data_IF_144272613126
#
_entry.id   IF_144272613126
#
_cell.length_a   1.000
_cell.length_b   1.000
_cell.length_c   1.000
_cell.angle_alpha   90.00
_cell.angle_beta   90.00
_cell.angle_gamma   90.00
#
_symmetry.space_group_name_H-M   'P 1'
#
loop_
_entity.id
_entity.type
_entity.pdbx_description
1 polymer ?
#
# COMPACT_ATOMS: atom_id res chain seq x y z
N UNK A 1 10.30 9.62 9.83
CA UNK A 1 9.59 8.34 8.99
C UNK A 1 8.24 9.67 8.25
N UNK A 2 7.79 9.27 6.85
CA UNK A 2 7.48 9.46 6.31
C UNK A 2 6.09 8.66 5.18
N UNK A 3 5.07 9.40 5.30
CA UNK A 3 3.90 8.47 4.28
C UNK A 3 3.38 9.04 3.38
N UNK A 4 2.92 8.49 2.06
CA UNK A 4 2.23 9.34 1.23
C UNK A 4 1.40 8.27 0.95
N UNK A 5 -0.19 9.19 0.69
CA UNK A 5 -1.07 8.11 0.02
C UNK A 5 -1.24 7.59 -1.47
N UNK A 6 -0.38 7.83 -1.66
CA UNK A 6 0.04 7.53 -3.88
C UNK A 6 0.36 6.55 -3.69
N UNK A 7 0.04 5.75 -4.32
CA UNK A 7 0.62 3.91 -4.58
C UNK A 7 1.11 3.53 -6.01
N UNK A 8 1.08 4.89 -6.75
CA UNK A 8 1.17 4.45 -8.34
C UNK A 8 1.85 5.60 -8.80
N UNK A 9 2.82 6.18 -9.28
CA UNK A 9 3.93 5.50 -8.87
C UNK A 9 4.04 5.00 -7.87
N UNK A 10 4.74 3.80 -7.83
CA UNK A 10 5.51 2.57 -6.44
C UNK A 10 6.34 3.46 -5.24
N UNK A 11 7.06 4.65 -6.30
CA UNK A 11 7.86 5.50 -5.18
C UNK A 11 7.55 7.23 -6.17
N UNK A 12 7.07 7.87 -5.37
CA UNK A 12 6.90 9.21 -5.50
C UNK A 12 7.94 10.34 -5.19
N UNK A 13 8.28 11.95 -6.27
CA UNK A 13 9.29 12.19 -6.04
C UNK A 13 9.20 13.12 -4.06
N UNK A 14 8.04 12.93 -3.51
CA UNK A 14 8.16 13.05 -2.06
C UNK A 14 8.80 12.16 -1.46
N UNK A 15 7.99 10.79 -1.17
CA UNK A 15 8.90 9.89 -1.10
C UNK A 15 10.61 9.31 -1.14
N UNK A 16 11.09 9.92 -2.69
CA UNK A 16 12.20 9.49 -2.99
C UNK A 16 13.47 10.54 -2.41
N UNK A 17 12.52 11.77 -1.88
CA UNK A 17 13.34 12.66 -1.31
C UNK A 17 13.58 12.21 0.14
N UNK A 18 12.24 11.50 1.25
CA UNK A 18 12.64 11.27 2.15
C UNK A 18 13.10 10.20 2.30
N UNK A 19 13.54 9.12 1.83
CA UNK A 19 14.59 8.20 1.43
C UNK A 19 16.07 8.69 1.57
N UNK A 20 16.42 10.06 -0.07
CA UNK A 20 17.69 10.42 0.11
C UNK A 20 17.79 11.31 1.22
N UNK A 21 17.19 11.59 2.13
CA UNK A 21 17.83 11.75 3.61
C UNK A 21 17.69 10.96 5.14
N UNK A 22 17.49 9.91 4.37
CA UNK A 22 17.83 8.91 5.48
C UNK A 22 16.64 8.35 6.09
N UNK A 23 15.42 8.90 5.66
CA UNK A 23 14.26 8.66 6.67
C UNK A 23 13.20 7.67 5.89
N UNK A 24 12.96 6.56 6.58
CA UNK A 24 11.91 5.92 6.06
C UNK A 24 10.96 6.19 5.32
N UNK A 25 10.43 5.63 4.29
CA UNK A 25 9.16 6.60 4.12
C UNK A 25 8.47 5.09 3.74
N UNK A 26 7.13 5.13 3.31
CA UNK A 26 5.95 4.26 3.00
C UNK A 26 4.84 4.81 2.06
N UNK A 27 4.77 4.18 0.65
CA UNK A 27 3.43 4.12 0.24
C UNK A 27 2.60 4.11 0.29
N UNK A 28 1.20 3.98 -0.47
CA UNK A 28 -0.09 4.08 0.07
C UNK A 28 -0.70 2.49 0.09
N UNK A 29 0.02 1.87 -0.78
CA UNK A 29 -0.48 0.08 -0.81
C UNK A 29 -0.80 -0.87 0.25
N UNK A 30 -0.65 -0.26 1.12
CA UNK A 30 -0.68 -1.19 2.56
C UNK A 30 -2.03 -0.22 2.60
N UNK A 31 -2.30 1.24 3.14
CA UNK A 31 -3.47 2.13 3.39
C UNK A 31 -4.49 1.31 2.26
N UNK A 32 -4.24 0.98 0.81
CA UNK A 32 -5.38 0.12 0.09
C UNK A 32 -6.04 -1.05 0.56
N UNK A 33 -4.97 -1.93 0.87
CA UNK A 33 -4.92 -3.35 1.38
C UNK A 33 -5.77 -3.31 2.73
N UNK A 34 -5.80 -2.58 3.65
CA UNK A 34 -6.52 -2.38 5.03
C UNK A 34 -7.66 -2.00 4.87
N UNK A 35 -7.70 -0.62 4.18
CA UNK A 35 -8.96 -0.04 4.34
C UNK A 35 -10.30 -1.18 3.29
N UNK A 36 -9.81 -1.92 2.55
CA UNK A 36 -10.46 -2.69 1.68
C UNK A 36 -10.75 -4.17 3.14
N UNK A 37 -9.88 -4.56 3.40
CA UNK A 37 -10.20 -5.17 4.98
C UNK A 37 -11.19 -5.20 5.64
N UNK A 38 -11.32 -3.91 6.11
CA UNK A 38 -12.55 -3.57 6.83
C UNK A 38 -13.77 -3.27 6.31
N UNK A 39 -13.75 -3.13 4.72
CA UNK A 39 -14.75 -2.39 4.32
C UNK A 39 -15.28 -3.79 3.86
N UNK A 40 -14.65 -5.34 3.80
CA UNK A 40 -14.95 -6.32 3.24
C UNK A 40 -15.57 -7.13 4.63
N UNK A 41 -14.89 -6.88 5.17
CA UNK A 41 -15.78 -7.93 6.70
C UNK A 41 -17.03 -6.94 7.17
N UNK A 42 -17.54 -5.78 7.27
CA UNK A 42 -18.54 -5.13 6.95
C UNK A 42 -19.49 -5.36 6.15
N UNK A 43 -18.68 -5.63 4.99
CA UNK A 43 -20.23 -6.15 3.85
C UNK A 43 -20.64 -7.54 4.22
N UNK A 44 -19.23 -8.52 4.68
CA UNK A 44 -19.33 -10.09 4.16
C UNK A 44 -19.20 -10.93 5.48
N UNK A 45 -19.17 -10.68 6.48
CA UNK A 45 -18.84 -10.59 7.61
C UNK A 45 -17.87 -11.39 7.84
N UNK A 46 -16.86 -11.76 6.91
CA UNK A 46 -15.30 -12.71 6.34
C UNK A 46 -14.48 -12.07 6.35
N UNK A 47 -13.96 -12.70 7.12
CA UNK A 47 -12.01 -12.12 7.35
C UNK A 47 -11.22 -11.87 5.54
N UNK A 48 -11.13 -11.07 5.30
CA UNK A 48 -10.13 -10.81 4.00
C UNK A 48 -9.13 -11.71 3.90
N UNK A 49 -8.52 -12.35 3.25
CA UNK A 49 -7.10 -12.99 2.91
C UNK A 49 -6.67 -12.10 2.55
N UNK A 50 -5.68 -11.37 3.51
CA UNK A 50 -4.89 -10.11 3.12
C UNK A 50 -3.64 -10.45 2.71
N UNK A 51 -3.33 -11.36 2.80
CA UNK A 51 -1.83 -11.93 2.37
C UNK A 51 -1.40 -12.57 1.06
N UNK A 52 -2.06 -13.19 0.59
CA UNK A 52 -2.77 -13.41 -0.75
C UNK A 52 -3.31 -12.26 -1.44
N UNK A 53 -3.81 -11.36 -1.17
CA UNK A 53 -4.33 -10.42 -2.06
C UNK A 53 -3.02 -9.49 -1.64
N UNK A 54 -2.05 -9.00 -1.17
CA UNK A 54 -0.87 -8.54 -1.11
C UNK A 54 0.00 -8.86 -2.05
N UNK A 55 0.22 -9.74 -2.20
CA UNK A 55 0.86 -10.41 -3.80
C UNK A 55 0.65 -10.29 -4.85
N UNK A 56 -0.55 -10.34 -4.94
CA UNK A 56 -1.29 -10.35 -5.96
C UNK A 56 -1.55 -8.18 -6.06
N UNK A 57 -1.45 -7.66 -5.41
CA UNK A 57 -1.48 -6.27 -5.47
C UNK A 57 0.41 -5.98 -5.52
N UNK A 58 1.06 -6.52 -5.01
CA UNK A 58 2.41 -6.35 -5.07
C UNK A 58 2.85 -6.37 -6.75
N UNK A 59 2.69 -7.66 -7.30
CA UNK A 59 3.04 -8.32 -8.44
C UNK A 59 1.96 -7.40 -9.29
N UNK A 60 0.81 -6.66 -9.32
CA UNK A 60 0.22 -5.61 -9.99
C UNK A 60 0.74 -4.37 -10.17
N UNK A 61 1.45 -3.51 -8.93
CA UNK A 61 2.01 -2.39 -9.06
C UNK A 61 3.28 -2.31 -8.74
N UNK A 62 3.92 -3.75 -8.64
CA UNK A 62 5.33 -3.53 -8.91
C UNK A 62 6.12 -3.64 -10.32
N UNK A 63 5.53 -3.80 -11.08
CA UNK A 63 5.82 -4.40 -12.96
C UNK A 63 5.62 -3.26 -13.40
N UNK A 64 5.04 -2.01 -13.01
CA UNK A 64 4.94 -0.92 -14.01
C UNK A 64 6.02 0.31 -13.64
#
# INVERSE_FOLDING_TARGET
MVADTIYQPFETPFLKLARSKGLTALNGLGMLLFQATEAFEIWTGETMPTAEIWSALEEKYNTK
#
